data_IF_319414861319
#
_entry.id   IF_319414861319
#
_cell.length_a   1.000
_cell.length_b   1.000
_cell.length_c   1.000
_cell.angle_alpha   90.00
_cell.angle_beta   90.00
_cell.angle_gamma   90.00
#
_symmetry.space_group_name_H-M   'P 1'
#
loop_
_entity.id
_entity.type
_entity.pdbx_description
1 polymer ?
#
# COMPACT_ATOMS: atom_id res chain seq x y z
N UNK A 1 2.64 38.57 -11.19
CA UNK A 1 4.19 37.81 -11.63
C UNK A 1 3.24 36.40 -11.47
N UNK A 2 3.58 35.34 -12.73
CA UNK A 2 3.55 33.69 -12.61
C UNK A 2 4.48 33.33 -11.78
N UNK A 3 3.92 32.45 -11.49
CA UNK A 3 5.33 31.67 -10.24
C UNK A 3 5.19 30.27 -11.09
N UNK A 4 5.68 29.67 -11.72
CA UNK A 4 5.75 28.54 -12.32
C UNK A 4 7.24 27.96 -10.96
N UNK A 5 7.42 27.04 -10.43
CA UNK A 5 8.27 25.97 -9.01
C UNK A 5 8.42 25.11 -9.98
N UNK A 6 9.82 24.73 -10.28
CA UNK A 6 10.60 23.27 -9.99
C UNK A 6 10.82 22.62 -9.12
N UNK A 7 10.49 21.25 -8.90
CA UNK A 7 10.46 20.82 -7.33
C UNK A 7 11.23 19.46 -7.80
N UNK A 8 12.05 18.98 -6.61
CA UNK A 8 12.88 17.72 -6.69
C UNK A 8 12.38 17.09 -5.42
N UNK A 9 11.85 15.96 -5.43
CA UNK A 9 11.92 15.25 -3.68
C UNK A 9 12.72 13.77 -4.17
N UNK A 10 13.09 13.64 -2.98
CA UNK A 10 13.82 12.49 -2.73
C UNK A 10 13.18 12.00 -1.34
N UNK A 11 13.04 10.24 -1.67
CA UNK A 11 12.47 9.00 -0.54
C UNK A 11 13.29 8.06 -0.33
N UNK A 12 13.98 8.00 1.02
CA UNK A 12 14.22 6.42 1.11
C UNK A 12 13.23 5.81 2.61
N UNK A 13 12.98 5.16 2.25
CA UNK A 13 12.07 4.35 3.48
C UNK A 13 13.34 2.67 3.39
N UNK A 14 13.42 2.75 4.41
CA UNK A 14 13.75 1.07 5.02
C UNK A 14 13.48 0.68 5.96
N UNK A 15 13.23 -1.01 5.62
CA UNK A 15 12.23 -1.61 6.30
C UNK A 15 12.73 -2.78 6.57
N UNK A 16 12.84 -3.34 7.54
CA UNK A 16 13.11 -4.44 8.38
C UNK A 16 12.30 -5.09 9.74
N UNK A 17 12.26 -6.39 9.18
CA UNK A 17 11.12 -7.04 10.01
C UNK A 17 12.11 -8.53 10.49
N UNK A 18 12.22 -9.02 11.91
CA UNK A 18 12.43 -9.91 12.46
C UNK A 18 11.31 -11.31 13.05
N UNK A 19 11.86 -12.39 12.69
CA UNK A 19 10.70 -13.24 13.05
C UNK A 19 11.96 -14.08 14.23
N UNK A 20 11.60 -14.18 15.50
CA UNK A 20 12.30 -14.56 16.41
C UNK A 20 11.54 -15.50 17.43
N UNK A 21 11.49 -16.80 17.80
CA UNK A 21 10.93 -17.67 18.40
C UNK A 21 12.32 -18.92 19.43
N UNK A 22 12.04 -18.95 20.15
CA UNK A 22 13.02 -19.65 21.02
C UNK A 22 12.07 -21.31 21.45
N UNK A 23 12.99 -22.23 21.80
CA UNK A 23 12.09 -23.49 22.06
C UNK A 23 10.80 -23.80 21.42
N UNK A 24 10.86 -24.16 20.55
CA UNK A 24 9.98 -24.18 19.21
C UNK A 24 9.33 -25.62 19.73
N UNK A 25 8.34 -26.07 19.93
CA UNK A 25 7.79 -27.28 20.43
C UNK A 25 7.99 -28.22 19.45
N UNK A 26 8.46 -29.70 19.32
CA UNK A 26 8.40 -30.27 18.23
C UNK A 26 6.50 -30.46 17.60
N UNK A 27 7.01 -30.44 16.16
CA UNK A 27 5.86 -30.77 15.40
C UNK A 27 4.80 -29.33 15.57
N UNK A 28 5.19 -27.94 15.77
CA UNK A 28 4.69 -26.67 16.15
C UNK A 28 4.55 -26.27 14.96
N UNK A 29 4.95 -26.23 13.38
CA UNK A 29 5.10 -25.67 12.29
C UNK A 29 5.17 -26.91 11.46
N UNK A 30 4.47 -26.90 10.51
CA UNK A 30 4.39 -28.18 9.47
C UNK A 30 5.57 -28.36 7.93
N UNK A 31 5.72 -27.39 8.18
CA UNK A 31 7.20 -27.13 7.19
C UNK A 31 8.71 -26.46 7.45
N UNK A 32 9.47 -26.95 7.53
CA UNK A 32 10.66 -26.67 7.83
C UNK A 32 11.83 -26.54 5.96
N UNK A 33 11.90 -25.63 6.11
CA UNK A 33 12.27 -25.71 4.52
C UNK A 33 14.32 -24.92 4.35
N UNK A 34 14.20 -24.67 5.41
CA UNK A 34 15.79 -25.03 5.40
C UNK A 34 16.21 -24.88 7.10
N UNK A 35 17.38 -25.41 7.81
CA UNK A 35 17.83 -24.89 9.09
C UNK A 35 19.24 -24.05 9.09
N UNK A 36 19.31 -23.32 10.16
CA UNK A 36 20.30 -22.54 9.95
C UNK A 36 21.12 -22.89 10.81
N UNK A 37 22.28 -23.81 10.45
CA UNK A 37 23.42 -24.36 11.04
C UNK A 37 23.30 -25.38 11.87
N UNK A 38 23.93 -26.63 12.17
CA UNK A 38 23.89 -27.71 12.87
C UNK A 38 23.10 -27.44 14.10
N UNK A 39 23.21 -26.34 15.14
CA UNK A 39 23.41 -26.01 16.29
C UNK A 39 21.97 -25.64 16.69
N UNK A 40 21.55 -25.24 15.94
CA UNK A 40 20.07 -23.58 16.13
C UNK A 40 18.94 -24.62 16.08
N UNK A 41 18.54 -25.89 16.58
CA UNK A 41 17.66 -26.37 15.86
C UNK A 41 15.84 -26.15 16.07
N UNK A 42 15.93 -25.59 17.20
CA UNK A 42 15.22 -25.28 18.36
C UNK A 42 14.51 -23.60 17.72
N UNK A 43 15.57 -22.94 17.97
CA UNK A 43 15.30 -21.53 17.45
C UNK A 43 15.00 -21.19 16.15
N UNK A 44 13.85 -19.83 16.02
CA UNK A 44 13.86 -19.49 14.80
C UNK A 44 14.36 -17.94 14.97
N UNK A 45 15.17 -17.83 13.77
CA UNK A 45 15.75 -16.43 13.48
C UNK A 45 15.32 -16.06 11.87
N UNK A 46 14.53 -15.64 11.37
CA UNK A 46 13.99 -14.92 10.27
C UNK A 46 14.10 -13.55 10.10
N UNK A 47 14.82 -13.64 9.12
CA UNK A 47 14.65 -11.62 8.46
C UNK A 47 14.14 -11.30 7.49
N UNK A 48 13.23 -10.56 7.51
CA UNK A 48 13.10 -9.70 6.16
C UNK A 48 13.39 -8.51 5.65
N UNK A 49 14.18 -7.80 4.57
CA UNK A 49 14.81 -6.95 4.47
C UNK A 49 14.55 -6.32 3.21
N UNK A 50 13.87 -4.58 2.88
CA UNK A 50 13.59 -4.06 2.23
C UNK A 50 13.98 -2.93 2.24
N UNK A 51 14.41 -1.82 1.06
CA UNK A 51 14.14 -0.42 0.46
C UNK A 51 13.40 -0.26 -0.65
N UNK A 52 13.51 1.01 -0.27
CA UNK A 52 12.75 1.96 -1.53
C UNK A 52 13.11 3.59 -1.62
N UNK A 53 13.77 3.43 -2.68
CA UNK A 53 13.70 4.85 -3.14
C UNK A 53 13.52 5.32 -4.05
N UNK A 54 12.31 6.36 -3.99
CA UNK A 54 12.08 7.32 -4.85
C UNK A 54 12.28 8.59 -5.18
N UNK A 55 12.47 8.98 -6.24
CA UNK A 55 12.90 10.45 -6.90
C UNK A 55 11.75 10.54 -7.58
N UNK A 56 10.93 11.88 -7.18
CA UNK A 56 10.34 12.58 -7.92
C UNK A 56 10.29 14.03 -8.31
N UNK A 57 10.11 14.15 -9.68
CA UNK A 57 10.57 15.76 -10.38
C UNK A 57 9.18 16.36 -10.42
N UNK A 58 8.56 17.47 -10.33
CA UNK A 58 7.70 17.57 -11.02
C UNK A 58 7.76 19.40 -11.20
N UNK A 59 7.06 19.93 -11.91
CA UNK A 59 6.35 21.11 -11.88
C UNK A 59 5.16 21.87 -11.97
N UNK A 60 4.96 22.53 -11.09
CA UNK A 60 4.00 23.31 -10.60
C UNK A 60 3.91 24.84 -11.09
N UNK A 61 2.59 25.35 -11.34
CA UNK A 61 2.04 25.81 -11.49
C UNK A 61 0.99 26.85 -10.50
N UNK A 62 1.62 27.31 -9.40
CA UNK A 62 0.59 28.31 -8.53
C UNK A 62 -0.98 28.77 -8.74
N UNK A 63 -1.55 28.97 -8.00
CA UNK A 63 -3.34 29.06 -8.24
C UNK A 63 -2.88 30.60 -8.44
N UNK A 64 -3.66 31.49 -9.45
CA UNK A 64 -3.46 32.52 -9.67
C UNK A 64 -2.30 33.22 -11.16
N UNK A 65 -2.15 31.98 -11.69
CA UNK A 65 -0.90 32.25 -12.91
C UNK A 65 -1.60 32.90 -13.71
N UNK A 66 -3.24 32.97 -14.02
CA UNK A 66 -4.27 34.03 -15.52
C UNK A 66 -5.57 33.72 -14.39
N UNK A 67 -6.02 34.82 -14.90
CA UNK A 67 -7.40 35.62 -14.31
C UNK A 67 -8.19 34.31 -14.71
N UNK A 68 -8.38 33.74 -15.67
CA UNK A 68 -9.40 32.51 -15.91
C UNK A 68 -8.63 30.91 -15.14
N UNK A 69 -7.21 31.22 -14.66
CA UNK A 69 -7.04 29.57 -14.14
C UNK A 69 -6.93 30.10 -12.58
N UNK A 70 -7.90 29.51 -11.92
CA UNK A 70 -7.98 30.26 -10.22
C UNK A 70 -7.68 29.19 -9.90
N UNK A 71 -6.60 27.98 -10.18
CA UNK A 71 -6.22 26.81 -8.94
C UNK A 71 -5.15 26.77 -9.73
N UNK A 72 -3.99 25.74 -8.77
CA UNK A 72 -3.07 25.53 -9.28
C UNK A 72 -2.84 24.25 -9.58
N UNK A 73 -1.74 23.80 -10.58
CA UNK A 73 -1.48 22.56 -11.81
C UNK A 73 -0.11 21.80 -11.53
N UNK A 74 -0.38 20.87 -10.86
CA UNK A 74 1.34 20.29 -11.12
C UNK A 74 1.20 18.88 -11.96
N UNK A 75 2.50 18.92 -12.57
CA UNK A 75 2.99 17.46 -13.29
C UNK A 75 3.59 17.38 -12.69
N UNK A 76 3.95 15.80 -12.33
CA UNK A 76 5.27 15.22 -12.00
C UNK A 76 5.49 13.62 -12.37
N UNK A 77 6.80 13.66 -12.57
CA UNK A 77 7.30 12.12 -12.92
C UNK A 77 8.10 11.52 -11.84
N UNK A 78 8.17 10.35 -11.63
CA UNK A 78 8.61 9.66 -10.34
C UNK A 78 9.34 8.20 -10.97
N UNK A 79 10.86 7.85 -10.35
CA UNK A 79 11.59 7.02 -10.62
C UNK A 79 11.80 6.37 -8.80
N UNK A 80 11.17 5.15 -8.88
CA UNK A 80 11.23 4.10 -7.52
C UNK A 80 12.00 2.90 -7.76
N UNK A 81 12.71 2.66 -7.52
CA UNK A 81 13.99 1.68 -7.13
C UNK A 81 14.23 0.92 -5.86
N UNK A 82 13.47 -0.24 -5.51
CA UNK A 82 12.50 -1.41 -4.62
C UNK A 82 13.70 -2.38 -4.77
N UNK A 83 14.53 -2.71 -3.50
CA UNK A 83 15.35 -3.88 -2.83
C UNK A 83 14.78 -4.52 -2.07
N UNK A 84 14.61 -5.79 -2.84
CA UNK A 84 14.32 -6.71 -1.63
C UNK A 84 15.55 -7.91 -1.76
N UNK A 85 15.36 -8.37 -0.49
CA UNK A 85 16.40 -9.49 -0.04
C UNK A 85 15.14 -11.07 0.25
N UNK A 86 15.63 -12.14 0.15
CA UNK A 86 14.96 -13.49 -0.04
C UNK A 86 16.01 -14.23 0.38
N UNK A 87 15.88 -15.17 1.71
CA UNK A 87 16.92 -16.23 1.80
C UNK A 87 16.79 -17.13 0.46
N UNK A 88 18.23 -17.62 0.60
CA UNK A 88 18.47 -19.28 -0.46
C UNK A 88 18.45 -20.31 0.25
N UNK A 89 18.71 -21.85 -0.45
CA UNK A 89 19.14 -22.57 0.13
C UNK A 89 20.25 -23.06 -0.62
N UNK A 90 20.91 -23.48 0.49
CA UNK A 90 21.88 -24.46 -0.02
C UNK A 90 22.08 -25.90 0.12
N UNK A 91 22.67 -26.50 -0.96
CA UNK A 91 21.97 -28.12 -0.78
C UNK A 91 23.56 -28.80 -0.64
N UNK A 92 23.55 -29.30 0.41
CA UNK A 92 24.54 -30.11 1.04
C UNK A 92 24.72 -31.54 0.19
N UNK A 93 26.50 -32.00 0.17
CA UNK A 93 26.76 -32.79 -0.51
C UNK A 93 27.76 -33.71 0.62
N UNK A 94 27.44 -35.09 0.85
CA UNK A 94 25.90 -35.41 0.80
C UNK A 94 24.63 -35.01 0.87
N UNK A 95 23.32 -34.87 0.22
CA UNK A 95 22.10 -34.75 -0.05
C UNK A 95 21.82 -34.47 1.94
N UNK A 96 21.36 -33.29 2.70
CA UNK A 96 20.77 -33.97 3.83
C UNK A 96 19.35 -33.54 3.83
N UNK A 97 18.32 -34.43 4.64
CA UNK A 97 16.58 -34.08 4.43
C UNK A 97 16.18 -32.96 4.54
N UNK A 98 17.08 -31.79 4.83
CA UNK A 98 16.70 -30.23 5.15
C UNK A 98 18.16 -29.37 3.96
N UNK A 99 17.45 -28.75 3.65
CA UNK A 99 18.98 -27.85 3.11
C UNK A 99 19.34 -26.99 4.06
N UNK A 100 20.57 -26.56 3.96
CA UNK A 100 21.21 -25.40 4.88
C UNK A 100 20.75 -24.17 4.15
N UNK A 101 20.82 -22.71 5.12
CA UNK A 101 20.77 -21.41 4.93
C UNK A 101 21.95 -21.36 4.18
N UNK A 102 22.16 -20.83 2.76
CA UNK A 102 22.36 -20.37 1.54
C UNK A 102 22.75 -19.05 1.47
N UNK A 103 22.34 -17.85 2.37
CA UNK A 103 22.30 -16.25 2.20
C UNK A 103 21.27 -15.87 2.22
N UNK A 104 21.39 -14.49 1.12
CA UNK A 104 20.09 -14.03 0.81
C UNK A 104 20.56 -13.20 -0.59
N UNK A 105 19.35 -13.70 -1.61
CA UNK A 105 19.26 -13.22 -2.78
C UNK A 105 18.67 -12.22 -2.97
N UNK A 106 19.06 -11.17 -4.02
CA UNK A 106 18.72 -9.66 -3.71
C UNK A 106 18.04 -9.17 -4.76
N UNK A 107 16.71 -8.56 -4.70
CA UNK A 107 15.99 -8.72 -6.50
C UNK A 107 15.66 -7.05 -5.92
N UNK A 108 16.05 -6.65 -7.42
CA UNK A 108 15.47 -4.67 -7.48
C UNK A 108 14.59 -4.95 -8.48
N UNK A 109 13.20 -4.00 -8.42
CA UNK A 109 12.47 -3.96 -9.08
C UNK A 109 12.73 -2.30 -9.30
N UNK A 110 12.54 -1.76 -10.58
CA UNK A 110 12.18 -0.41 -10.61
C UNK A 110 10.89 0.10 -11.44
N UNK A 111 10.21 0.94 -11.09
CA UNK A 111 9.12 1.25 -11.24
C UNK A 111 9.35 2.83 -11.67
N UNK A 112 8.97 3.20 -12.99
CA UNK A 112 8.27 4.60 -13.86
C UNK A 112 6.54 5.17 -13.50
N UNK A 113 6.64 6.19 -12.49
CA UNK A 113 5.21 6.84 -12.69
C UNK A 113 5.27 8.45 -13.03
N UNK A 114 4.40 8.83 -13.87
CA UNK A 114 3.49 9.71 -14.20
C UNK A 114 2.24 10.32 -13.29
N UNK A 115 2.19 11.71 -12.98
CA UNK A 115 0.97 12.05 -12.54
C UNK A 115 0.80 13.53 -12.38
N UNK A 116 -0.57 14.11 -12.01
CA UNK A 116 -1.01 15.29 -12.22
C UNK A 116 -1.67 15.69 -10.88
N UNK A 117 -1.81 17.08 -10.13
CA UNK A 117 -2.11 17.56 -9.37
C UNK A 117 -3.31 18.15 -10.05
N UNK A 118 -4.50 18.82 -9.43
CA UNK A 118 -5.44 19.96 -9.39
C UNK A 118 -5.44 20.64 -7.94
N UNK A 119 -5.45 21.79 -7.70
CA UNK A 119 -5.33 21.85 -6.26
C UNK A 119 -5.91 23.50 -6.14
N UNK A 120 -7.00 23.49 -5.30
CA UNK A 120 -7.31 25.01 -5.49
C UNK A 120 -7.26 25.14 -3.72
N UNK A 121 -6.92 26.38 -3.11
CA UNK A 121 -6.88 26.56 -1.98
C UNK A 121 -7.12 28.15 -1.70
N UNK A 122 -7.19 28.91 -2.72
CA UNK A 122 -7.27 30.09 -2.19
C UNK A 122 -8.96 30.45 -2.20
N UNK A 123 -9.67 30.96 -1.40
CA UNK A 123 -10.96 31.79 -1.23
C UNK A 123 -11.35 31.42 -0.53
N UNK A 124 -12.76 31.48 -0.01
CA UNK A 124 -13.60 31.27 0.95
C UNK A 124 -14.53 29.93 1.08
N UNK A 125 -15.09 29.60 -0.44
CA UNK A 125 -16.30 28.80 -0.74
C UNK A 125 -15.65 27.62 -1.20
N UNK A 126 -15.01 27.62 -1.92
CA UNK A 126 -15.00 26.20 -2.89
C UNK A 126 -13.13 25.92 -2.87
N UNK A 127 -12.68 24.75 -1.83
CA UNK A 127 -11.64 24.00 -1.68
C UNK A 127 -11.28 22.76 -2.34
N UNK A 128 -10.03 22.63 -3.40
CA UNK A 128 -10.31 21.07 -4.08
C UNK A 128 -8.88 19.95 -4.07
N UNK A 129 -8.17 19.66 -4.05
CA UNK A 129 -7.55 18.44 -4.69
C UNK A 129 -7.51 17.28 -4.78
N UNK A 130 -7.60 17.18 -6.19
CA UNK A 130 -7.23 16.17 -6.90
C UNK A 130 -6.09 16.10 -7.23
N UNK A 131 -5.85 14.72 -7.53
CA UNK A 131 -4.25 13.64 -7.81
C UNK A 131 -4.62 12.36 -8.05
N UNK A 132 -3.91 12.16 -9.51
CA UNK A 132 -3.71 11.69 -9.95
C UNK A 132 -2.41 10.51 -10.82
N UNK A 133 -2.21 9.40 -10.16
CA UNK A 133 -0.64 8.71 -10.53
C UNK A 133 -1.01 7.65 -11.54
N UNK A 134 -0.39 7.45 -12.44
CA UNK A 134 -0.21 5.99 -12.78
C UNK A 134 1.05 5.20 -13.11
N UNK A 135 1.69 3.81 -13.08
CA UNK A 135 2.68 3.79 -13.77
C UNK A 135 2.57 2.92 -14.71
N UNK A 136 3.70 3.69 -15.53
CA UNK A 136 4.02 3.20 -17.16
C UNK A 136 4.65 1.89 -17.48
N UNK A 137 6.27 1.94 -16.80
CA UNK A 137 7.06 0.98 -16.45
C UNK A 137 7.63 0.19 -15.23
N UNK A 138 7.36 -0.83 -15.26
CA UNK A 138 8.39 -2.11 -14.19
C UNK A 138 7.16 -2.88 -13.40
N UNK A 139 7.81 -4.05 -12.43
CA UNK A 139 6.53 -4.41 -12.04
C UNK A 139 5.32 -4.07 -11.73
N UNK A 140 5.00 -2.68 -11.51
CA UNK A 140 3.24 -2.07 -10.77
C UNK A 140 3.29 -1.52 -12.47
N UNK A 141 3.68 -1.59 -13.50
CA UNK A 141 2.78 -1.38 -14.63
C UNK A 141 1.00 -1.32 -14.79
N UNK A 142 0.76 -0.41 -14.87
CA UNK A 142 -0.57 -0.65 -15.25
C UNK A 142 -1.39 -0.20 -13.68
N UNK A 143 -0.81 -0.20 -12.56
CA UNK A 143 -1.40 0.57 -11.51
C UNK A 143 -1.65 1.91 -11.71
N UNK A 144 -3.12 2.70 -10.89
CA UNK A 144 -3.42 4.10 -10.93
C UNK A 144 -4.19 3.96 -9.66
N UNK A 145 -3.49 5.49 -9.19
CA UNK A 145 -4.10 5.61 -8.05
C UNK A 145 -4.50 7.16 -8.17
N UNK A 146 -5.68 8.04 -7.70
CA UNK A 146 -7.10 8.58 -8.09
C UNK A 146 -7.02 8.91 -6.52
N UNK A 147 -6.93 10.42 -5.87
CA UNK A 147 -7.02 11.08 -4.64
C UNK A 147 -7.93 12.30 -5.08
N UNK A 148 -8.92 12.39 -4.42
CA UNK A 148 -10.02 13.74 -4.38
C UNK A 148 -9.93 14.24 -3.20
N UNK A 149 -9.91 15.66 -2.93
CA UNK A 149 -10.58 16.09 -1.68
C UNK A 149 -11.52 17.47 -2.12
N UNK A 150 -12.67 17.66 -1.30
CA UNK A 150 -13.15 18.89 -2.09
C UNK A 150 -13.78 19.51 -0.57
N UNK A 151 -13.84 20.46 -0.16
CA UNK A 151 -14.77 21.41 0.44
C UNK A 151 -15.43 22.46 0.25
N UNK A 152 -16.92 22.60 0.53
CA UNK A 152 -17.59 23.68 -0.02
C UNK A 152 -18.15 24.48 1.61
N UNK A 153 -17.91 25.63 1.89
CA UNK A 153 -18.83 26.54 2.91
C UNK A 153 -20.19 27.16 1.83
N UNK A 154 -20.84 27.08 2.68
CA UNK A 154 -21.86 27.88 2.61
C UNK A 154 -23.01 28.65 3.41
N UNK A 155 -23.47 29.25 3.87
CA UNK A 155 -24.05 30.00 4.86
C UNK A 155 -25.89 29.44 4.39
N UNK A 156 -26.21 28.70 5.38
CA UNK A 156 -27.35 28.37 5.60
C UNK A 156 -28.20 28.89 7.15
N UNK A 157 -29.46 29.00 7.21
CA UNK A 157 -30.07 29.64 8.46
C UNK A 157 -29.39 30.50 9.58
N UNK A 158 -28.49 31.21 8.23
CA UNK A 158 -27.24 32.25 9.51
C UNK A 158 -26.53 31.50 10.32
N UNK A 159 -25.98 30.03 9.87
CA UNK A 159 -24.73 29.89 10.27
C UNK A 159 -24.12 29.19 9.42
N UNK A 160 -22.49 29.09 9.14
CA UNK A 160 -21.88 28.18 8.08
C UNK A 160 -22.26 26.63 8.19
N UNK A 161 -22.36 26.35 7.02
CA UNK A 161 -22.40 24.54 6.81
C UNK A 161 -21.03 24.61 5.95
N UNK A 162 -20.33 23.71 6.40
CA UNK A 162 -19.06 22.99 5.67
C UNK A 162 -19.65 21.28 5.04
N UNK A 163 -19.83 21.30 3.68
CA UNK A 163 -19.95 20.09 3.09
C UNK A 163 -18.51 19.87 2.73
N UNK A 164 -17.79 18.48 3.00
CA UNK A 164 -16.32 18.24 2.73
C UNK A 164 -16.93 16.39 2.12
N UNK A 165 -16.24 16.63 1.08
CA UNK A 165 -16.33 15.25 0.45
C UNK A 165 -14.65 14.60 0.10
N UNK A 166 -14.54 13.59 0.52
CA UNK A 166 -13.03 12.65 0.23
C UNK A 166 -13.33 11.57 -0.09
N UNK A 167 -12.43 11.27 -1.81
CA UNK A 167 -12.81 10.23 -2.17
C UNK A 167 -11.58 9.49 -3.00
N UNK A 168 -11.06 8.29 -2.99
CA UNK A 168 -9.95 7.88 -3.47
C UNK A 168 -10.45 6.54 -4.14
N UNK A 169 -9.63 6.04 -5.31
CA UNK A 169 -9.59 5.20 -6.06
C UNK A 169 -8.53 4.62 -6.59
N UNK A 170 -8.00 3.25 -5.95
CA UNK A 170 -6.51 2.51 -6.24
C UNK A 170 -6.81 1.53 -6.31
N UNK A 171 -6.33 0.87 -7.67
CA UNK A 171 -5.70 -0.20 -8.44
C UNK A 171 -4.56 -0.73 -8.38
N UNK A 172 -3.85 -1.13 -7.47
CA UNK A 172 -2.72 -1.46 -6.70
C UNK A 172 -2.30 -3.06 -7.07
N UNK A 173 -0.64 -2.70 -6.91
CA UNK A 173 -0.56 -4.20 -7.49
C UNK A 173 -0.03 -4.78 -5.95
N UNK A 174 -0.56 -5.97 -5.54
CA UNK A 174 0.13 -6.78 -4.31
C UNK A 174 1.60 -6.11 -4.17
N UNK A 175 1.75 -6.44 -2.85
CA UNK A 175 3.22 -6.03 -2.34
C UNK A 175 4.31 -7.40 -2.81
N UNK A 176 5.41 -7.15 -3.10
CA UNK A 176 6.06 -7.95 -3.30
C UNK A 176 6.26 -9.24 -2.24
N UNK A 177 5.99 -9.01 -0.92
CA UNK A 177 6.24 -10.37 0.10
C UNK A 177 4.70 -10.75 -0.21
N UNK A 178 3.87 -10.63 -0.49
CA UNK A 178 2.67 -11.03 -0.10
C UNK A 178 2.57 -12.36 -1.89
N UNK A 179 3.53 -11.58 -2.88
CA UNK A 179 3.28 -12.67 -3.69
C UNK A 179 4.72 -13.49 -3.80
N UNK A 180 5.91 -13.32 -3.05
CA UNK A 180 6.96 -13.67 -3.35
C UNK A 180 7.48 -13.50 -1.77
N UNK A 181 7.46 -15.20 -0.89
CA UNK A 181 7.74 -14.93 0.84
C UNK A 181 8.52 -16.13 0.77
N UNK A 182 9.91 -16.57 1.44
CA UNK A 182 10.49 -17.28 1.92
C UNK A 182 11.01 -16.82 3.09
N UNK A 183 11.05 -17.77 3.88
CA UNK A 183 11.15 -17.81 5.34
C UNK A 183 11.34 -19.47 6.04
N UNK A 184 11.76 -20.06 7.21
CA UNK A 184 11.71 -21.20 7.51
C UNK A 184 11.04 -22.08 7.42
N UNK A 185 9.53 -21.24 7.82
CA UNK A 185 8.44 -22.41 7.79
C UNK A 185 7.48 -22.33 6.95
N UNK A 186 7.84 -21.00 5.95
CA UNK A 186 6.81 -20.48 5.02
C UNK A 186 7.55 -20.02 3.86
N UNK A 187 6.62 -20.75 2.85
CA UNK A 187 7.45 -20.55 1.22
C UNK A 187 6.40 -20.73 0.70
N UNK A 188 5.92 -19.41 -0.10
CA UNK A 188 5.30 -19.11 -1.53
C UNK A 188 6.01 -18.07 -2.74
N UNK A 189 5.72 -18.97 -3.49
CA UNK A 189 5.84 -17.99 -4.91
C UNK A 189 4.53 -17.68 -5.69
N UNK A 190 3.18 -16.60 -5.41
CA UNK A 190 2.36 -17.19 -6.30
C UNK A 190 2.65 -15.35 -7.12
N UNK A 191 1.26 -15.46 -8.24
CA UNK A 191 1.16 -14.58 -8.83
C UNK A 191 -0.52 -14.00 -8.40
N UNK A 192 -0.47 -12.74 -7.87
CA UNK A 192 -1.83 -12.24 -7.40
C UNK A 192 -2.13 -11.28 -8.58
N UNK A 193 -3.58 -11.13 -8.21
CA UNK A 193 -4.15 -10.00 -8.89
C UNK A 193 -4.14 -8.55 -8.57
N UNK A 194 -3.80 -7.57 -9.14
CA UNK A 194 -4.47 -6.28 -9.08
C UNK A 194 -5.51 -5.69 -7.84
N UNK A 195 -5.37 -5.54 -6.71
CA UNK A 195 -6.31 -4.88 -5.51
C UNK A 195 -7.48 -3.70 -6.43
N UNK A 196 -8.60 -3.65 -6.45
CA UNK A 196 -9.46 -2.23 -6.61
C UNK A 196 -9.46 -2.19 -5.11
N UNK A 197 -9.20 -0.81 -4.79
CA UNK A 197 -9.99 -0.47 -3.37
C UNK A 197 -10.18 1.33 -3.40
N UNK A 198 -11.42 1.30 -3.39
CA UNK A 198 -12.19 3.29 -3.09
C UNK A 198 -13.28 3.49 -1.89
N UNK A 199 -12.89 4.43 -1.85
CA UNK A 199 -13.83 5.00 -0.77
C UNK A 199 -14.48 6.59 -1.12
N UNK A 200 -15.72 6.50 -0.77
CA UNK A 200 -16.23 8.15 -1.11
C UNK A 200 -16.83 7.85 0.45
N UNK A 201 -16.30 9.66 1.00
CA UNK A 201 -16.78 10.08 2.09
C UNK A 201 -17.34 11.02 2.02
N UNK A 202 -18.38 11.54 2.51
CA UNK A 202 -19.31 12.97 2.60
C UNK A 202 -19.27 13.07 4.06
N UNK A 203 -18.79 14.44 4.48
CA UNK A 203 -18.86 15.11 5.55
C UNK A 203 -19.84 16.30 5.76
N UNK A 204 -20.76 16.28 6.59
CA UNK A 204 -21.68 17.61 6.44
C UNK A 204 -21.22 18.71 7.81
N UNK A 205 -20.65 19.37 8.54
CA UNK A 205 -20.56 19.47 9.78
C UNK A 205 -21.56 21.18 9.90
N UNK A 206 -22.29 21.45 10.79
CA UNK A 206 -22.82 23.04 11.76
C UNK A 206 -21.58 23.45 12.30
N UNK A 207 -21.51 24.84 12.46
CA UNK A 207 -20.39 25.29 13.23
C UNK A 207 -21.07 25.29 14.10
N UNK A 208 -22.37 26.23 14.40
CA UNK A 208 -23.08 27.03 15.43
C UNK A 208 -23.81 25.76 16.41
N UNK A 209 -23.75 24.26 15.77
CA UNK A 209 -24.17 23.32 16.57
C UNK A 209 -23.15 22.63 17.04
N UNK A 210 -21.99 22.46 16.59
CA UNK A 210 -20.85 21.53 16.56
C UNK A 210 -21.50 20.38 16.11
N UNK A 211 -22.68 19.55 15.26
CA UNK A 211 -22.81 18.72 14.79
C UNK A 211 -22.37 18.05 13.30
N UNK A 212 -21.90 17.10 13.42
CA UNK A 212 -21.59 16.26 12.41
C UNK A 212 -22.21 15.08 11.66
N UNK A 213 -22.62 15.48 10.52
CA UNK A 213 -23.28 14.12 9.84
C UNK A 213 -22.25 13.41 8.91
N UNK A 214 -21.69 12.21 9.32
CA UNK A 214 -20.17 11.45 7.97
C UNK A 214 -20.93 10.45 7.20
N UNK A 215 -21.46 10.45 6.22
CA UNK A 215 -21.59 8.70 5.02
C UNK A 215 -20.22 8.35 4.21
N UNK A 216 -20.07 7.53 4.54
CA UNK A 216 -19.03 7.18 3.66
C UNK A 216 -19.39 5.38 3.42
N UNK A 217 -18.80 5.22 2.03
CA UNK A 217 -18.73 4.12 1.25
C UNK A 217 -17.21 3.43 1.27
N UNK A 218 -17.37 2.50 1.09
CA UNK A 218 -15.76 1.54 1.04
C UNK A 218 -15.92 0.42 0.31
N UNK A 219 -15.10 -0.19 -0.52
CA UNK A 219 -15.47 -0.90 -1.46
C UNK A 219 -13.62 -1.69 -1.95
N UNK A 220 -13.65 -2.67 -1.44
CA UNK A 220 -12.52 -3.38 -1.79
C UNK A 220 -12.29 -5.02 -2.43
N UNK A 221 -12.08 -4.68 -3.99
CA UNK A 221 -12.31 -6.04 -4.69
C UNK A 221 -10.59 -6.65 -4.93
N UNK A 222 -10.62 -7.76 -5.23
CA UNK A 222 -9.50 -8.99 -5.09
C UNK A 222 -8.32 -8.37 -4.51
N UNK A 223 -9.18 -8.47 -2.95
CA UNK A 223 -7.78 -8.33 -2.16
C UNK A 223 -7.10 -9.52 -1.74
N UNK A 224 -5.55 -9.95 -0.90
CA UNK A 224 -5.31 -10.32 -1.25
C UNK A 224 -5.88 -10.57 0.86
N UNK A 225 -5.91 -12.18 1.19
CA UNK A 225 -6.13 -12.65 1.93
C UNK A 225 -4.79 -13.78 2.75
N UNK A 226 -4.79 -13.91 3.88
CA UNK A 226 -3.73 -15.00 4.57
C UNK A 226 -4.69 -15.45 5.42
N UNK A 227 -5.30 -16.65 4.56
CA UNK A 227 -6.63 -17.95 4.98
C UNK A 227 -5.99 -19.21 5.60
N UNK A 228 -6.41 -19.58 6.55
CA UNK A 228 -5.77 -20.64 7.02
C UNK A 228 -6.96 -21.52 6.40
N UNK A 229 -6.38 -22.65 5.61
CA UNK A 229 -6.80 -23.42 4.84
C UNK A 229 -7.53 -24.45 5.44
N UNK A 230 -8.60 -24.95 6.49
CA UNK A 230 -8.59 -25.97 6.97
C UNK A 230 -9.57 -27.05 6.42
N UNK A 231 -8.65 -28.18 5.76
CA UNK A 231 -8.65 -28.96 4.76
C UNK A 231 -9.50 -30.01 6.26
N UNK A 232 -10.18 -30.67 6.75
CA UNK A 232 -10.40 -31.10 7.75
C UNK A 232 -10.94 -32.61 7.20
N UNK A 233 -11.05 -32.94 6.11
CA UNK A 233 -10.88 -34.30 5.16
C UNK A 233 -9.39 -34.58 5.04
N UNK A 234 -8.35 -34.26 5.12
CA UNK A 234 -7.35 -34.62 5.05
C UNK A 234 -6.36 -34.79 6.62
N UNK A 235 -5.45 -35.50 7.08
CA UNK A 235 -4.47 -35.68 8.38
C UNK A 235 -3.49 -34.59 7.76
N UNK A 236 -3.81 -33.40 7.12
CA UNK A 236 -2.66 -32.28 6.72
C UNK A 236 -2.90 -31.12 7.36
N UNK A 237 -2.10 -30.60 8.18
CA UNK A 237 -2.15 -29.51 8.78
C UNK A 237 -2.25 -28.59 8.41
N UNK A 238 -2.71 -27.32 8.69
CA UNK A 238 -2.89 -26.15 8.11
C UNK A 238 -1.70 -25.20 7.20
N UNK A 239 -1.64 -24.82 6.31
CA UNK A 239 -0.82 -24.15 6.04
C UNK A 239 -1.50 -22.71 5.49
N UNK A 240 -0.73 -21.50 5.49
CA UNK A 240 -1.02 -20.20 5.28
C UNK A 240 -0.85 -19.75 3.85
N UNK A 241 -1.64 -19.48 3.02
CA UNK A 241 -0.74 -19.25 1.65
C UNK A 241 -1.61 -17.91 1.29
N UNK A 242 -1.26 -16.93 0.73
CA UNK A 242 -2.18 -16.10 0.47
C UNK A 242 -2.79 -15.92 -1.20
N UNK A 243 -4.42 -15.85 -0.60
CA UNK A 243 -5.24 -16.15 -2.01
C UNK A 243 -5.85 -15.01 -2.29
N UNK A 244 -6.31 -14.60 -3.57
CA UNK A 244 -7.50 -13.72 -3.66
C UNK A 244 -9.07 -13.86 -3.39
N UNK A 245 -9.54 -13.01 -2.86
CA UNK A 245 -11.04 -12.92 -2.68
C UNK A 245 -11.60 -12.06 -3.59
N UNK A 246 -12.84 -12.47 -3.54
CA UNK A 246 -13.92 -11.40 -4.61
C UNK A 246 -13.98 -10.13 -4.51
N UNK A 247 -14.77 -9.88 -3.24
CA UNK A 247 -15.32 -8.72 -2.91
C UNK A 247 -15.72 -8.26 -1.51
N UNK A 248 -15.51 -7.36 -1.06
CA UNK A 248 -16.15 -6.49 0.63
C UNK A 248 -16.51 -5.20 -0.45
N UNK A 249 -17.59 -4.83 0.78
CA UNK A 249 -18.06 -3.46 1.10
C UNK A 249 -18.38 -3.42 2.28
N UNK A 250 -18.52 -2.37 2.50
CA UNK A 250 -18.89 -1.41 3.64
C UNK A 250 -19.65 0.10 3.44
N UNK A 251 -20.51 0.22 4.35
CA UNK A 251 -21.21 1.56 4.67
C UNK A 251 -21.01 1.85 5.92
N UNK A 252 -20.16 3.35 6.34
CA UNK A 252 -20.79 3.88 7.73
C UNK A 252 -21.09 5.13 7.57
N UNK A 253 -22.16 5.18 8.39
CA UNK A 253 -22.81 6.53 8.50
C UNK A 253 -22.50 6.98 10.57
N UNK A 254 -22.02 7.88 10.30
CA UNK A 254 -22.05 8.25 12.23
C UNK A 254 -22.54 9.75 11.80
N UNK A 255 -23.37 10.25 13.08
CA UNK A 255 -23.77 11.65 13.17
C UNK A 255 -22.96 11.55 15.00
N UNK A 256 -22.32 12.82 15.00
CA UNK A 256 -21.67 13.44 16.61
C UNK A 256 -22.99 14.66 16.42
N UNK A 257 -23.23 14.59 17.85
CA UNK A 257 -23.89 16.00 18.17
C UNK A 257 -23.07 16.71 19.15
#
# INVERSE_FOLDING_TARGET
MPVTSFIHSFRFDNYRRIYQAYETPEGYYLNNYYTNTATANDSIYDQTKHFSLKNTFAIALLEGFNKWAKAGLKAFVSHELRHYELPTLLNSTPPTATPLFGGYEKVNKNDISIGGQLLKTNGNTLHYNITAETWLVGNKAGQLHIDGKADLNFPLFGDTVQLAATAFFHRSNPSYYMENFHSRHYWWDNTLEKQIHSRILGELSWQKTKTKLRIGYDMLKNYTYFGVQNDRTLQEKTISSPSNKSMYANIQVRLVC
#
